data_IF_163834385516
#
_entry.id   IF_163834385516
#
_cell.length_a   1.000
_cell.length_b   1.000
_cell.length_c   1.000
_cell.angle_alpha   90.00
_cell.angle_beta   90.00
_cell.angle_gamma   90.00
#
_symmetry.space_group_name_H-M   'P 1'
#
loop_
_entity.id
_entity.type
_entity.pdbx_description
1 polymer ?
#
# COMPACT_ATOMS: atom_id res chain seq x y z
N UNK A 1 6.66 -0.08 -33.80
CA UNK A 1 7.78 0.11 -32.99
C UNK A 1 9.07 -0.15 -33.12
N UNK A 2 9.84 0.38 -33.44
CA UNK A 2 11.57 0.15 -33.44
C UNK A 2 11.96 -0.84 -31.96
N UNK A 3 12.72 -1.39 -32.70
CA UNK A 3 13.60 -2.28 -31.17
C UNK A 3 14.74 -1.30 -30.74
N UNK A 4 14.59 -1.46 -29.84
CA UNK A 4 15.68 -0.92 -28.95
C UNK A 4 17.42 -1.19 -29.02
N UNK A 5 17.59 -2.48 -29.53
CA UNK A 5 18.59 -2.81 -29.81
C UNK A 5 19.08 -1.90 -31.45
N UNK A 6 18.21 -2.39 -32.16
CA UNK A 6 18.23 -1.31 -33.18
C UNK A 6 18.81 0.17 -33.09
N UNK A 7 17.65 0.90 -32.00
CA UNK A 7 18.07 2.10 -32.01
C UNK A 7 19.79 2.38 -31.65
N UNK A 8 20.16 1.45 -30.63
CA UNK A 8 21.52 1.76 -29.75
C UNK A 8 22.69 1.27 -31.23
N UNK A 9 22.24 0.14 -31.97
CA UNK A 9 23.00 -0.10 -33.69
C UNK A 9 22.93 1.26 -34.11
N UNK A 10 22.24 1.67 -34.91
CA UNK A 10 22.17 3.05 -35.26
C UNK A 10 22.68 4.28 -35.20
N UNK A 11 22.77 4.40 -33.68
CA UNK A 11 23.25 5.37 -33.04
C UNK A 11 24.74 5.38 -33.18
N UNK A 12 25.53 3.89 -33.79
CA UNK A 12 26.96 3.63 -33.12
C UNK A 12 26.85 3.90 -34.79
N UNK A 13 26.13 3.52 -35.73
CA UNK A 13 26.80 3.43 -37.07
C UNK A 13 26.54 5.35 -37.84
N UNK A 14 25.15 5.47 -37.11
CA UNK A 14 25.38 6.92 -37.78
C UNK A 14 26.58 8.09 -37.53
N UNK A 15 27.05 7.77 -36.03
CA UNK A 15 28.12 8.76 -35.12
C UNK A 15 29.39 8.20 -36.50
N UNK A 16 29.60 7.12 -36.57
CA UNK A 16 30.59 6.79 -37.99
C UNK A 16 30.67 6.94 -38.92
N UNK A 17 29.24 7.03 -39.92
CA UNK A 17 29.48 7.56 -40.62
C UNK A 17 29.54 9.28 -40.77
N UNK A 18 29.36 10.13 -39.89
CA UNK A 18 29.22 11.32 -39.59
C UNK A 18 30.74 11.71 -39.54
N UNK A 19 31.51 10.58 -38.63
CA UNK A 19 32.79 10.79 -38.49
C UNK A 19 33.77 10.14 -39.22
N UNK A 20 33.67 9.61 -40.70
CA UNK A 20 33.74 9.45 -41.89
C UNK A 20 33.41 10.69 -42.84
N UNK A 21 32.64 11.50 -42.74
CA UNK A 21 32.05 12.69 -43.58
C UNK A 21 31.34 11.92 -44.45
N UNK A 22 30.54 10.65 -44.34
CA UNK A 22 29.92 9.90 -45.36
C UNK A 22 28.05 10.98 -45.27
N UNK A 23 27.59 10.89 -44.07
CA UNK A 23 27.03 12.02 -43.31
C UNK A 23 26.94 13.32 -43.34
N UNK A 24 25.99 13.95 -43.84
CA UNK A 24 26.29 15.80 -43.36
C UNK A 24 25.56 15.58 -41.91
N UNK A 25 25.78 16.90 -41.18
CA UNK A 25 25.75 17.13 -39.91
C UNK A 25 24.27 17.58 -39.95
N UNK A 26 23.64 17.98 -40.57
CA UNK A 26 21.76 18.46 -40.61
C UNK A 26 21.44 16.28 -40.95
N UNK A 27 21.95 15.90 -41.41
CA UNK A 27 20.98 14.20 -41.63
C UNK A 27 21.66 13.91 -40.58
N UNK A 28 22.80 13.59 -40.07
CA UNK A 28 22.59 13.16 -38.81
C UNK A 28 22.33 13.67 -37.62
N UNK A 29 21.66 15.53 -37.18
CA UNK A 29 20.44 15.38 -36.34
C UNK A 29 19.38 15.01 -36.78
N UNK A 30 18.94 14.88 -37.93
CA UNK A 30 17.55 14.40 -38.03
C UNK A 30 17.84 13.17 -37.65
N UNK A 31 18.25 12.17 -37.92
CA UNK A 31 18.25 10.35 -37.78
C UNK A 31 18.53 10.79 -35.93
N UNK A 32 18.98 11.56 -35.53
CA UNK A 32 18.60 11.14 -33.53
C UNK A 32 17.61 11.97 -33.18
N UNK A 33 16.98 12.73 -34.13
CA UNK A 33 15.68 13.21 -33.35
C UNK A 33 14.34 12.21 -33.95
N UNK A 34 14.43 12.11 -35.44
CA UNK A 34 13.34 11.03 -35.78
C UNK A 34 13.37 9.55 -35.34
N UNK A 35 14.72 8.87 -34.37
CA UNK A 35 14.50 7.69 -33.96
C UNK A 35 15.08 7.78 -32.28
N UNK A 36 14.96 9.32 -31.68
CA UNK A 36 14.81 9.24 -30.48
C UNK A 36 16.42 8.82 -30.12
N UNK A 37 17.39 8.80 -30.47
CA UNK A 37 18.26 8.19 -29.94
C UNK A 37 19.30 8.78 -28.59
N UNK A 38 19.18 9.82 -28.61
CA UNK A 38 19.37 10.94 -27.02
C UNK A 38 18.86 9.69 -25.74
N UNK A 39 17.79 9.47 -26.15
CA UNK A 39 16.65 9.00 -25.20
C UNK A 39 17.21 7.82 -24.77
N UNK A 40 17.85 6.95 -25.62
CA UNK A 40 18.36 5.55 -25.01
C UNK A 40 19.19 5.75 -23.65
N UNK A 41 20.28 6.72 -23.16
CA UNK A 41 21.32 6.63 -22.21
C UNK A 41 20.33 7.17 -21.06
N UNK A 42 18.94 7.87 -21.17
CA UNK A 42 18.00 8.12 -20.18
C UNK A 42 17.54 7.12 -19.56
N UNK A 43 17.13 5.84 -20.46
CA UNK A 43 16.49 5.02 -19.98
C UNK A 43 17.22 4.31 -19.07
N UNK A 44 17.99 3.59 -19.30
CA UNK A 44 18.98 2.97 -18.63
C UNK A 44 19.72 4.11 -17.18
N UNK A 45 19.87 5.45 -17.15
CA UNK A 45 20.16 6.44 -16.52
C UNK A 45 19.06 6.15 -15.39
N UNK A 46 17.46 6.24 -15.67
CA UNK A 46 16.40 6.33 -14.86
C UNK A 46 16.05 5.25 -14.27
N UNK A 47 16.55 3.97 -14.29
CA UNK A 47 15.84 2.66 -14.54
C UNK A 47 17.12 2.76 -12.68
N UNK A 48 18.88 2.63 -12.84
CA UNK A 48 19.43 3.06 -12.08
C UNK A 48 19.13 3.93 -10.62
N UNK A 49 18.87 5.05 -11.17
CA UNK A 49 18.52 6.19 -10.25
C UNK A 49 16.87 5.49 -9.30
N UNK A 50 15.91 4.79 -10.60
CA UNK A 50 14.89 4.22 -9.62
C UNK A 50 15.24 2.97 -8.50
N UNK A 51 16.24 2.11 -8.87
CA UNK A 51 16.60 1.19 -8.30
C UNK A 51 17.22 1.84 -7.09
N UNK A 52 18.29 3.24 -7.06
CA UNK A 52 19.15 3.38 -5.63
C UNK A 52 18.23 3.81 -4.66
N UNK A 53 16.93 4.62 -5.51
CA UNK A 53 16.03 5.41 -4.68
C UNK A 53 15.00 4.57 -3.74
N UNK A 54 14.91 3.56 -4.46
CA UNK A 54 14.31 2.37 -4.29
C UNK A 54 14.73 1.65 -2.99
N UNK A 55 16.59 1.16 -3.24
CA UNK A 55 16.79 0.98 -2.44
C UNK A 55 17.45 1.80 -0.71
N UNK A 56 17.40 2.88 -1.38
CA UNK A 56 17.77 3.89 0.06
C UNK A 56 16.30 3.96 0.49
N UNK A 57 15.16 4.27 0.18
CA UNK A 57 14.10 4.24 0.62
C UNK A 57 13.68 2.92 1.81
N UNK A 58 14.19 1.80 1.32
CA UNK A 58 14.17 0.64 2.11
C UNK A 58 15.12 0.82 3.37
N UNK A 59 16.21 1.22 3.04
CA UNK A 59 16.93 1.59 4.15
C UNK A 59 16.84 2.23 4.89
N UNK A 60 16.27 3.56 4.59
CA UNK A 60 15.72 4.48 5.57
C UNK A 60 14.54 3.95 6.47
N UNK A 61 13.72 3.58 5.45
CA UNK A 61 12.73 3.00 6.40
C UNK A 61 13.04 1.65 7.51
N UNK A 62 14.30 0.77 7.21
CA UNK A 62 14.60 -0.10 8.42
C UNK A 62 15.09 0.79 9.17
N UNK A 63 16.27 1.68 9.26
CA UNK A 63 16.95 2.49 9.88
C UNK A 63 15.56 3.10 10.95
N UNK A 64 14.81 3.86 10.66
CA UNK A 64 13.61 3.88 11.69
C UNK A 64 12.68 3.53 12.16
N UNK A 65 12.58 1.57 11.66
CA UNK A 65 12.29 0.91 12.52
C UNK A 65 12.75 0.68 13.64
N UNK A 66 13.91 0.45 12.81
CA UNK A 66 15.30 -0.09 14.21
C UNK A 66 15.42 0.80 15.16
N UNK A 67 15.43 2.59 15.24
CA UNK A 67 15.53 3.10 15.93
C UNK A 67 14.87 3.30 16.97
N UNK A 68 13.28 3.30 16.26
CA UNK A 68 11.99 2.98 17.09
C UNK A 68 11.89 1.87 18.42
N UNK A 69 12.22 0.99 17.41
CA UNK A 69 12.38 -0.59 17.71
C UNK A 69 13.44 -0.31 19.09
N UNK A 70 14.68 -0.24 18.96
CA UNK A 70 16.02 -0.01 20.07
C UNK A 70 15.50 1.24 21.08
N UNK A 71 14.99 2.01 21.11
CA UNK A 71 14.40 3.26 22.29
C UNK A 71 13.02 2.73 22.60
N UNK A 72 12.08 2.05 22.16
CA UNK A 72 10.58 1.36 22.79
C UNK A 72 10.73 1.14 24.13
N UNK A 73 11.84 0.01 24.42
CA UNK A 73 11.66 -0.29 26.13
C UNK A 73 12.14 1.19 26.92
N UNK A 74 12.43 2.13 26.35
CA UNK A 74 12.71 3.18 27.31
C UNK A 74 11.63 4.40 27.29
N UNK A 75 10.79 4.09 26.19
CA UNK A 75 9.64 5.01 26.02
C UNK A 75 8.50 4.75 27.00
N UNK A 76 7.80 6.07 27.80
CA UNK A 76 6.80 5.95 28.63
C UNK A 76 5.45 5.35 27.70
N UNK A 77 4.69 4.83 28.17
CA UNK A 77 3.68 4.51 27.48
C UNK A 77 2.31 5.31 26.83
N UNK A 78 2.40 6.55 27.55
CA UNK A 78 1.67 7.68 26.84
C UNK A 78 2.33 8.45 25.54
N UNK A 79 3.68 8.26 25.67
CA UNK A 79 4.44 8.38 24.59
C UNK A 79 3.81 7.64 23.21
N UNK A 80 4.70 6.50 23.73
CA UNK A 80 4.13 5.17 22.39
C UNK A 80 2.25 5.40 21.77
N UNK A 81 2.10 5.63 22.76
CA UNK A 81 0.18 5.99 22.21
C UNK A 81 0.70 6.95 21.53
N UNK A 82 0.59 8.21 21.67
CA UNK A 82 0.50 9.24 20.94
C UNK A 82 1.54 8.97 19.13
N UNK A 83 2.50 8.82 19.53
CA UNK A 83 3.39 7.97 18.50
C UNK A 83 2.58 7.41 17.08
N UNK A 84 2.27 6.66 18.34
CA UNK A 84 1.17 5.16 17.27
C UNK A 84 0.23 5.75 16.31
N UNK A 85 -0.67 7.06 17.14
CA UNK A 85 -1.54 7.69 17.03
C UNK A 85 -1.54 8.77 15.85
N UNK A 86 -0.23 9.12 16.21
CA UNK A 86 0.56 10.29 15.10
C UNK A 86 0.84 9.93 13.40
N UNK A 87 1.22 8.74 13.57
CA UNK A 87 1.61 7.93 12.11
C UNK A 87 0.39 7.43 11.85
N UNK A 88 -0.67 6.88 12.13
CA UNK A 88 -1.90 6.34 11.85
C UNK A 88 -2.61 7.18 11.50
N UNK A 89 -2.51 8.80 11.98
CA UNK A 89 -3.68 9.99 11.19
C UNK A 89 -2.73 10.56 10.05
N UNK A 90 -1.18 10.39 10.35
CA UNK A 90 -0.14 11.43 9.41
C UNK A 90 -0.86 10.52 7.80
N UNK A 91 -0.85 8.93 8.03
CA UNK A 91 -0.21 8.43 7.15
C UNK A 91 -2.25 8.25 6.50
N UNK A 92 -3.11 8.19 7.29
CA UNK A 92 -4.64 8.39 6.43
C UNK A 92 -4.75 9.66 6.12
N UNK A 93 -4.40 10.71 6.59
CA UNK A 93 -4.70 11.66 5.98
C UNK A 93 -3.90 12.33 4.92
N UNK A 94 -2.64 11.98 4.61
CA UNK A 94 -1.96 11.74 3.77
C UNK A 94 -2.84 11.08 2.15
N UNK A 95 -2.77 9.75 3.26
CA UNK A 95 -3.91 9.31 1.81
C UNK A 95 -5.88 9.22 1.33
N UNK A 96 -6.07 10.43 1.98
CA UNK A 96 -6.75 11.11 2.08
C UNK A 96 -7.00 12.18 1.28
N UNK A 97 -5.88 12.60 1.55
CA UNK A 97 -5.24 14.22 0.40
C UNK A 97 -5.43 13.95 -0.83
N UNK A 98 -4.15 12.92 -1.10
CA UNK A 98 -3.66 12.58 -2.42
C UNK A 98 -4.96 11.55 -2.89
N UNK A 99 -5.76 11.26 -2.19
CA UNK A 99 -6.92 10.15 -3.39
C UNK A 99 -7.72 11.04 -3.30
N UNK A 100 -8.50 12.34 -2.77
CA UNK A 100 -8.85 13.33 -2.78
C UNK A 100 -9.15 14.41 -3.98
N UNK A 101 -7.87 14.96 -4.32
CA UNK A 101 -7.06 15.45 -4.96
C UNK A 101 -5.67 15.60 -6.10
N UNK A 102 -6.07 14.41 -6.49
CA UNK A 102 -5.00 14.00 -7.67
C UNK A 102 -4.48 14.93 -9.00
N UNK A 103 -3.22 15.17 -8.98
CA UNK A 103 -3.04 16.41 -9.81
C UNK A 103 -2.64 15.17 -11.61
N UNK A 104 -2.34 13.84 -10.72
CA UNK A 104 -1.97 12.73 -11.97
C UNK A 104 -2.49 11.66 -11.60
N UNK A 105 -2.93 10.63 -12.10
CA UNK A 105 -2.85 9.42 -12.42
C UNK A 105 -2.66 8.30 -10.92
N UNK A 106 -0.66 8.60 -10.78
CA UNK A 106 -0.05 7.82 -9.71
C UNK A 106 -0.48 8.25 -8.37
N UNK A 107 -0.58 9.58 -8.38
CA UNK A 107 -0.96 9.92 -6.72
C UNK A 107 -2.33 9.42 -6.30
N UNK A 108 -3.49 9.32 -7.39
CA UNK A 108 -4.52 8.44 -6.95
C UNK A 108 -4.72 7.20 -6.71
N UNK A 109 -3.62 6.67 -7.32
CA UNK A 109 -3.06 4.96 -6.68
C UNK A 109 -2.25 4.97 -5.68
N UNK A 110 -0.79 6.04 -5.49
CA UNK A 110 -0.79 5.99 -3.77
C UNK A 110 -1.67 6.45 -2.82
N UNK A 111 -2.79 7.61 -3.22
CA UNK A 111 -3.56 7.26 -2.29
C UNK A 111 -4.60 6.51 -1.62
N UNK A 112 -4.35 6.01 -2.52
CA UNK A 112 -5.44 4.52 -2.02
C UNK A 112 -4.60 3.14 -1.64
N UNK A 113 -3.17 3.62 -1.99
CA UNK A 113 -2.06 2.59 -1.47
C UNK A 113 -1.68 3.06 0.58
N UNK A 114 -1.76 4.23 0.45
CA UNK A 114 -1.69 5.09 1.90
C UNK A 114 -2.82 4.67 2.87
N UNK A 115 -4.29 4.63 2.16
CA UNK A 115 -5.15 4.19 2.88
C UNK A 115 -5.53 3.06 3.19
N UNK A 116 -5.23 2.06 2.17
CA UNK A 116 -4.54 0.52 2.72
C UNK A 116 -3.43 0.39 3.50
N UNK A 117 -2.91 0.99 3.87
CA UNK A 117 -1.65 0.94 5.02
C UNK A 117 -2.40 1.45 6.49
N UNK A 118 -3.03 2.64 6.01
CA UNK A 118 -3.72 3.21 7.48
C UNK A 118 -4.32 1.83 8.46
N UNK A 119 -5.46 1.29 6.96
CA UNK A 119 -6.39 0.31 7.14
C UNK A 119 -5.56 -0.60 8.24
N UNK A 120 -4.05 -0.89 7.72
CA UNK A 120 -3.21 -1.99 8.22
C UNK A 120 -2.65 -1.13 9.61
N UNK A 121 -2.17 -0.10 9.31
CA UNK A 121 -1.93 0.72 10.55
C UNK A 121 -2.67 0.62 12.16
N UNK A 122 -4.35 0.61 11.43
CA UNK A 122 -5.21 0.30 12.80
C UNK A 122 -5.22 -1.06 13.54
N UNK A 123 -4.75 -2.29 12.82
CA UNK A 123 -5.05 -3.40 13.68
C UNK A 123 -3.28 -3.73 14.13
N UNK A 124 -2.10 -3.16 13.51
CA UNK A 124 -1.16 -2.86 14.27
C UNK A 124 -1.10 -2.37 15.37
N UNK A 125 -1.97 -0.85 15.01
CA UNK A 125 -2.31 -0.32 16.52
C UNK A 125 -2.91 -0.78 17.82
N UNK A 126 -3.96 -1.82 17.74
CA UNK A 126 -4.81 -2.20 18.07
C UNK A 126 -3.91 -3.47 18.59
N UNK A 127 -3.59 -4.10 17.63
CA UNK A 127 -2.40 -5.23 18.39
C UNK A 127 -1.49 -4.60 19.60
N UNK A 128 -1.05 -3.92 19.59
CA UNK A 128 0.29 -3.11 20.29
C UNK A 128 -0.21 -2.39 21.28
N UNK A 129 -1.67 -2.06 21.45
CA UNK A 129 -2.42 -1.45 22.97
C UNK A 129 -3.06 -2.79 23.12
N UNK A 130 -3.64 -4.03 22.74
CA UNK A 130 -3.59 -4.93 23.76
C UNK A 130 -2.39 -5.23 24.30
N UNK A 131 -1.20 -5.55 23.24
CA UNK A 131 -0.35 -6.04 24.36
C UNK A 131 0.49 -5.18 25.62
N UNK A 132 0.31 -3.85 25.10
CA UNK A 132 0.88 -2.58 26.12
C UNK A 132 0.10 -2.55 27.64
N UNK A 133 -1.38 -3.05 27.08
CA UNK A 133 -2.14 -2.79 28.55
C UNK A 133 -2.64 -4.09 29.07
N UNK A 134 -1.75 -5.16 28.57
CA UNK A 134 -2.08 -6.44 29.05
C UNK A 134 -3.59 -7.18 28.98
N UNK A 135 -4.60 -6.18 28.10
CA UNK A 135 -5.78 -7.00 27.32
C UNK A 135 -5.62 -8.35 27.20
N UNK A 136 -6.07 -9.44 28.28
CA UNK A 136 -5.98 -10.93 28.10
C UNK A 136 -7.49 -10.84 27.04
N UNK A 137 -7.69 -11.15 25.64
CA UNK A 137 -8.98 -11.19 25.42
C UNK A 137 -8.81 -12.02 23.90
N UNK A 138 -9.79 -12.96 23.35
CA UNK A 138 -9.05 -14.04 22.29
C UNK A 138 -9.22 -13.23 21.21
N UNK A 139 -8.24 -13.59 20.67
CA UNK A 139 -7.59 -13.30 19.22
C UNK A 139 -8.57 -12.49 18.04
N UNK A 140 -10.08 -13.27 18.03
CA UNK A 140 -11.09 -13.20 16.66
C UNK A 140 -11.82 -11.94 17.24
N UNK A 141 -11.94 -11.09 18.53
CA UNK A 141 -12.48 -9.98 18.76
C UNK A 141 -11.67 -9.08 18.26
N UNK A 142 -10.21 -8.90 18.50
CA UNK A 142 -9.38 -7.93 17.86
C UNK A 142 -9.64 -7.73 16.13
N UNK A 143 -9.50 -9.12 15.60
CA UNK A 143 -10.10 -9.20 13.97
C UNK A 143 -11.47 -8.61 13.99
N UNK A 144 -12.34 -8.91 14.57
CA UNK A 144 -13.68 -8.14 14.34
C UNK A 144 -13.44 -6.81 14.72
N UNK A 145 -13.32 -6.02 15.71
CA UNK A 145 -13.21 -4.71 15.53
C UNK A 145 -12.49 -3.93 14.88
N UNK A 146 -11.84 -4.66 14.23
CA UNK A 146 -10.48 -4.48 13.45
C UNK A 146 -11.31 -3.94 12.23
N UNK A 147 -12.05 -4.94 11.31
CA UNK A 147 -12.50 -5.22 10.34
C UNK A 147 -13.71 -4.15 10.58
N UNK A 148 -14.21 -3.65 11.19
CA UNK A 148 -15.53 -2.69 11.50
C UNK A 148 -15.08 -1.50 11.60
N UNK A 149 -13.50 -1.07 11.94
CA UNK A 149 -12.78 0.10 11.74
C UNK A 149 -12.35 0.05 9.99
N UNK A 150 -11.92 -0.99 9.35
CA UNK A 150 -12.15 -0.99 7.65
C UNK A 150 -13.12 -0.83 7.31
N UNK A 151 -14.36 -1.60 7.32
CA UNK A 151 -15.40 -1.45 6.86
C UNK A 151 -15.96 0.19 7.51
N UNK A 152 -16.35 0.89 8.10
CA UNK A 152 -16.22 2.40 8.29
C UNK A 152 -15.55 2.88 7.04
N UNK A 153 -14.27 2.72 7.26
CA UNK A 153 -13.30 3.63 6.29
C UNK A 153 -13.83 3.10 4.44
N UNK A 154 -14.37 1.90 4.31
CA UNK A 154 -14.85 1.47 3.43
C UNK A 154 -16.09 2.28 2.65
N UNK A 155 -17.50 2.33 3.68
CA UNK A 155 -18.22 3.04 3.44
C UNK A 155 -18.02 4.55 3.01
N UNK A 156 -17.29 5.39 3.87
CA UNK A 156 -16.47 6.81 3.46
C UNK A 156 -15.73 7.09 2.38
N UNK A 157 -14.96 6.56 2.12
CA UNK A 157 -14.37 6.77 1.08
C UNK A 157 -14.49 5.36 -0.42
N UNK A 158 -15.75 4.90 -0.36
CA UNK A 158 -15.77 3.57 -1.31
C UNK A 158 -14.92 3.22 -2.19
N UNK A 159 -14.03 2.37 -1.29
CA UNK A 159 -13.23 1.56 -2.25
C UNK A 159 -13.36 -0.03 -1.67
N UNK A 160 -13.28 -0.27 -3.26
CA UNK A 160 -13.59 -1.73 -3.21
C UNK A 160 -12.27 -2.63 -2.36
N UNK A 161 -11.12 -2.27 -2.55
CA UNK A 161 -10.12 -2.62 -1.48
C UNK A 161 -10.36 -2.71 -0.42
N UNK A 162 -10.76 -1.85 0.32
CA UNK A 162 -11.22 -1.86 2.09
C UNK A 162 -11.95 -2.81 2.19
N UNK A 163 -13.36 -2.81 1.16
CA UNK A 163 -14.62 -3.41 1.64
C UNK A 163 -13.76 -5.15 1.18
N UNK A 164 -12.66 -5.38 0.61
CA UNK A 164 -12.14 -6.75 0.71
C UNK A 164 -11.23 -7.11 1.50
N UNK A 165 -10.51 -5.97 2.43
CA UNK A 165 -9.73 -6.42 3.50
C UNK A 165 -10.41 -6.34 4.41
N UNK A 166 -11.70 -5.92 4.66
CA UNK A 166 -12.55 -6.17 5.77
C UNK A 166 -13.53 -7.63 5.74
N UNK A 167 -13.90 -7.88 4.38
CA UNK A 167 -14.17 -9.45 4.14
C UNK A 167 -13.09 -10.99 4.77
N UNK A 168 -11.96 -10.15 4.55
CA UNK A 168 -10.82 -10.92 4.78
C UNK A 168 -10.76 -11.20 6.21
N UNK A 169 -10.47 -10.22 6.88
CA UNK A 169 -10.53 -10.07 8.34
C UNK A 169 -11.54 -10.55 9.37
N UNK A 170 -12.81 -10.52 8.87
CA UNK A 170 -13.64 -11.25 9.18
C UNK A 170 -13.71 -13.03 9.34
N UNK A 171 -13.40 -13.23 8.00
CA UNK A 171 -13.51 -14.54 7.56
C UNK A 171 -11.94 -15.14 8.65
N UNK A 172 -10.77 -14.51 9.02
CA UNK A 172 -10.02 -14.96 9.82
C UNK A 172 -10.69 -14.86 10.80
N UNK A 173 -11.39 -13.83 11.57
CA UNK A 173 -12.16 -13.73 12.75
C UNK A 173 -12.82 -15.51 13.11
N UNK A 174 -13.55 -15.62 12.03
CA UNK A 174 -14.72 -16.91 11.79
C UNK A 174 -13.57 -17.74 12.18
N UNK A 175 -13.06 -18.20 11.39
CA UNK A 175 -11.66 -18.89 11.74
C UNK A 175 -11.29 -19.30 12.92
N UNK A 176 -10.54 -18.45 13.49
CA UNK A 176 -9.95 -18.04 14.93
C UNK A 176 -10.84 -18.21 16.02
N UNK A 177 -11.93 -17.68 15.72
CA UNK A 177 -13.13 -18.37 16.81
C UNK A 177 -13.70 -19.70 17.00
N UNK A 178 -13.47 -20.89 15.66
CA UNK A 178 -13.97 -21.58 15.21
C UNK A 178 -12.56 -22.56 15.97
N UNK A 179 -11.33 -22.65 16.27
CA UNK A 179 -10.47 -22.91 16.70
C UNK A 179 -11.02 -22.57 18.20
N UNK A 180 -11.11 -21.63 18.50
CA UNK A 180 -10.76 -21.40 19.97
C UNK A 180 -12.26 -22.08 20.73
N UNK A 181 -13.34 -22.00 20.17
CA UNK A 181 -14.63 -22.61 20.70
C UNK A 181 -14.03 -24.00 20.76
N UNK A 182 -13.29 -24.66 19.36
CA UNK A 182 -13.53 -26.50 20.01
C UNK A 182 -12.31 -26.62 20.72
N UNK A 183 -11.49 -25.50 21.65
CA UNK A 183 -10.27 -26.04 22.59
C UNK A 183 -11.09 -25.18 24.01
N UNK A 184 -11.31 -24.26 23.78
CA UNK A 184 -11.56 -23.51 25.46
C UNK A 184 -12.98 -23.68 25.42
N UNK A 185 -14.01 -24.46 25.26
CA UNK A 185 -15.42 -24.75 25.31
C UNK A 185 -15.75 -23.51 26.31
N UNK A 186 -15.79 -22.14 25.87
CA UNK A 186 -15.58 -20.57 26.74
C UNK A 186 -17.42 -19.61 26.02
N UNK A 187 -18.22 -19.96 26.73
CA UNK A 187 -19.51 -19.39 26.63
C UNK A 187 -19.42 -17.89 26.69
N UNK A 188 -19.40 -17.29 25.37
CA UNK A 188 -19.17 -16.12 25.91
C UNK A 188 -20.09 -14.86 24.76
N UNK A 189 -20.68 -13.49 25.49
CA UNK A 189 -21.80 -12.95 24.83
C UNK A 189 -21.00 -12.87 23.58
N UNK A 190 -19.86 -12.75 23.11
CA UNK A 190 -19.59 -12.34 21.46
C UNK A 190 -20.10 -13.66 20.93
N UNK A 191 -20.43 -14.84 21.20
CA UNK A 191 -20.92 -15.68 20.21
C UNK A 191 -22.11 -15.14 18.81
N UNK A 192 -22.91 -14.43 19.65
CA UNK A 192 -24.25 -14.00 18.86
C UNK A 192 -23.35 -12.97 17.95
N UNK A 193 -22.38 -12.10 18.04
CA UNK A 193 -21.84 -11.43 16.98
C UNK A 193 -21.40 -11.94 15.90
N UNK A 194 -20.74 -12.99 16.52
CA UNK A 194 -19.91 -13.77 15.43
C UNK A 194 -21.16 -15.28 14.73
N UNK A 195 -22.17 -15.58 15.35
CA UNK A 195 -22.91 -16.10 14.72
C UNK A 195 -23.85 -15.42 13.48
N UNK A 196 -23.86 -14.09 13.46
CA UNK A 196 -24.69 -13.33 12.72
C UNK A 196 -23.66 -12.26 12.28
N UNK A 197 -22.15 -13.24 12.10
CA UNK A 197 -21.26 -11.99 11.68
C UNK A 197 -21.40 -12.42 10.15
N UNK A 198 -21.62 -13.16 9.34
CA UNK A 198 -21.58 -13.74 7.90
C UNK A 198 -22.81 -13.22 7.46
N UNK A 199 -23.94 -13.13 8.11
CA UNK A 199 -25.24 -12.54 8.03
C UNK A 199 -25.24 -10.97 7.81
N UNK A 200 -24.38 -10.54 8.66
CA UNK A 200 -23.84 -8.77 8.72
C UNK A 200 -23.07 -8.31 7.49
N UNK A 201 -21.90 -9.39 7.51
CA UNK A 201 -20.84 -9.52 5.94
C UNK A 201 -21.72 -9.50 5.05
N UNK A 202 -22.49 -10.06 4.81
CA UNK A 202 -23.14 -10.00 3.39
C UNK A 202 -24.27 -8.75 3.10
N UNK A 203 -24.72 -8.42 4.42
CA UNK A 203 -25.45 -7.31 4.15
C UNK A 203 -25.24 -6.22 3.77
N UNK A 204 -23.58 -5.83 4.20
CA UNK A 204 -22.49 -4.74 4.94
C UNK A 204 -22.27 -4.81 3.57
N UNK A 205 -21.34 -5.64 3.14
CA UNK A 205 -20.51 -5.82 1.56
C UNK A 205 -21.08 -5.89 0.31
N UNK A 206 -22.69 -6.37 0.43
CA UNK A 206 -23.68 -6.69 -1.09
C UNK A 206 -23.76 -4.70 -1.00
N UNK A 207 -23.94 -4.07 -0.83
CA UNK A 207 -24.68 -2.54 -0.99
C UNK A 207 -23.30 -2.49 -1.03
N UNK A 208 -22.26 -2.25 -0.41
CA UNK A 208 -20.93 -1.71 -0.38
C UNK A 208 -20.59 -1.95 -1.94
N UNK A 209 -20.41 -3.58 -2.67
CA UNK A 209 -19.77 -3.56 -3.71
C UNK A 209 -20.74 -3.32 -4.89
N UNK A 210 -22.30 -2.91 -4.74
CA UNK A 210 -23.23 -2.33 -5.37
C UNK A 210 -22.51 -0.69 -5.79
N UNK A 211 -22.22 0.00 -4.51
CA UNK A 211 -22.03 1.26 -4.20
C UNK A 211 -20.57 1.58 -4.88
N UNK A 212 -20.01 0.54 -4.55
CA UNK A 212 -18.69 0.83 -5.73
C UNK A 212 -18.41 0.43 -6.93
N UNK A 213 -19.34 0.31 -7.52
CA UNK A 213 -19.52 -0.03 -8.91
C UNK A 213 -18.34 -0.17 -10.07
N UNK A 214 -18.11 -1.81 -9.73
CA UNK A 214 -17.72 -2.39 -10.70
C UNK A 214 -17.91 -1.98 -12.08
N UNK A 215 -17.25 -1.22 -12.43
CA UNK A 215 -17.01 -1.30 -14.10
C UNK A 215 -15.27 -2.05 -14.14
N UNK A 216 -15.68 -3.49 -14.07
CA UNK A 216 -15.09 -4.06 -15.08
C UNK A 216 -16.02 -4.53 -16.52
#
# INVERSE_FOLDING_TARGET
MVSEKFRHQLRHEANQWRSEGRIDAQFHTYLVEHYALNELDSAARNRFILVLLGLGSILLGLAVITFVAANWQAWTREFKVILLLAIFIAVNSAGFYFWRYPRQQWQSRLGQGLLLLGSLLLGANMALMSQMFHQSGPIYQLYLVWGFGVLAMAYSLRLTLLGMLTGILWAIALWVYQIDYFFLANDSFWRIAIEHLPLIATISLIPLAYFCQSRW
#
